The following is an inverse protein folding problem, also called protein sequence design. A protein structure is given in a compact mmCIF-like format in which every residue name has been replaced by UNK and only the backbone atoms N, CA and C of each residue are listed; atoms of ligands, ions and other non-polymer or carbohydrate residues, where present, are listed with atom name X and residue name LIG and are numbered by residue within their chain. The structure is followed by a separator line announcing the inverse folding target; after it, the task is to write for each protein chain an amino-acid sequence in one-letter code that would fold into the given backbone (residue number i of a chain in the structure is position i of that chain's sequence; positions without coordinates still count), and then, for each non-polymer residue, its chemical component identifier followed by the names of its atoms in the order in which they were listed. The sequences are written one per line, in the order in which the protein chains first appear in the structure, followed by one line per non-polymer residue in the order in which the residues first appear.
data_IF_723774367553
#
_entry.id   IF_723774367553
#
_cell.length_a   1.000
_cell.length_b   1.000
_cell.length_c   1.000
_cell.angle_alpha   90.00
_cell.angle_beta   90.00
_cell.angle_gamma   90.00
#
_symmetry.space_group_name_H-M   'P 1'
#
loop_
_entity.id
_entity.type
_entity.pdbx_description
1 polymer ?
#
# COMPACT_ATOMS: atom_id res chain seq x y z
N UNK A 1 -26.78 24.43 20.87
CA UNK A 1 -26.59 24.08 19.28
C UNK A 1 -25.14 23.42 19.54
N UNK A 2 -24.45 21.95 19.32
CA UNK A 2 -23.72 22.09 19.40
C UNK A 2 -23.20 22.08 18.24
N UNK A 3 -21.90 23.09 17.59
CA UNK A 3 -21.51 22.78 16.40
C UNK A 3 -20.91 21.19 15.66
N UNK A 4 -21.56 20.64 14.57
CA UNK A 4 -20.57 19.67 13.73
C UNK A 4 -19.40 19.75 13.85
N UNK A 5 -18.71 18.44 14.21
CA UNK A 5 -17.49 18.36 14.32
C UNK A 5 -16.66 18.16 12.78
N UNK A 6 -15.95 18.36 12.35
CA UNK A 6 -14.96 18.22 11.50
C UNK A 6 -15.38 17.18 10.70
N UNK A 7 -14.68 16.01 11.54
CA UNK A 7 -15.24 14.77 11.50
C UNK A 7 -16.18 14.37 10.96
N UNK A 8 -17.42 14.52 11.99
CA UNK A 8 -18.78 14.25 11.30
C UNK A 8 -19.23 14.43 9.80
N UNK A 9 -18.93 16.14 9.64
CA UNK A 9 -18.90 16.72 8.29
C UNK A 9 -18.15 16.27 7.53
N UNK A 10 -16.80 15.73 7.34
CA UNK A 10 -16.14 14.60 6.31
C UNK A 10 -17.05 13.62 6.05
N UNK A 11 -16.92 12.78 7.13
CA UNK A 11 -17.81 11.08 6.88
C UNK A 11 -19.28 11.79 6.25
N UNK A 12 -20.13 13.22 6.59
CA UNK A 12 -21.10 13.05 5.58
C UNK A 12 -20.87 13.64 4.50
N UNK A 13 -19.99 14.47 4.09
CA UNK A 13 -19.28 14.59 2.61
C UNK A 13 -18.99 13.50 2.01
N UNK A 14 -18.41 12.65 2.61
CA UNK A 14 -17.39 11.66 2.21
C UNK A 14 -18.64 11.06 1.32
N UNK A 15 -19.87 10.60 2.27
CA UNK A 15 -20.82 9.66 1.70
C UNK A 15 -22.14 10.55 0.81
N UNK A 16 -22.01 11.97 0.52
CA UNK A 16 -22.63 12.40 -0.58
C UNK A 16 -21.72 12.39 -1.44
N UNK A 17 -20.27 12.45 -1.97
CA UNK A 17 -19.38 11.86 -2.36
C UNK A 17 -19.59 10.80 -3.67
N UNK A 18 -19.31 10.05 -2.63
CA UNK A 18 -19.39 8.57 -3.70
C UNK A 18 -20.77 8.33 -4.01
N UNK A 19 -22.13 8.61 -2.79
CA UNK A 19 -23.03 8.67 -3.24
C UNK A 19 -23.45 9.51 -4.76
N UNK A 20 -22.91 10.70 -5.21
CA UNK A 20 -22.68 11.47 -6.88
C UNK A 20 -21.86 10.42 -7.65
N UNK A 21 -20.31 10.09 -7.43
CA UNK A 21 -19.99 9.53 -7.97
C UNK A 21 -20.63 8.14 -8.49
N UNK A 22 -21.34 7.58 -7.67
CA UNK A 22 -22.03 5.91 -7.93
C UNK A 22 -23.28 6.59 -9.21
N UNK A 23 -23.41 7.99 -8.91
CA UNK A 23 -24.99 8.26 -9.78
C UNK A 23 -24.33 8.72 -11.19
N UNK A 24 -22.93 9.04 -11.22
CA UNK A 24 -22.62 9.46 -12.46
C UNK A 24 -23.02 10.52 -12.49
N UNK A 25 -22.76 11.70 -11.31
CA UNK A 25 -23.19 13.20 -11.48
C UNK A 25 -22.64 13.99 -12.31
N UNK A 26 -23.35 15.39 -12.70
CA UNK A 26 -21.94 15.83 -13.86
C UNK A 26 -21.55 16.54 -12.94
N UNK A 27 -20.69 17.32 -13.14
CA UNK A 27 -19.06 18.02 -12.86
C UNK A 27 -19.54 18.72 -11.58
N UNK A 28 -20.84 19.65 -12.39
CA UNK A 28 -21.47 21.19 -11.26
C UNK A 28 -21.57 20.83 -9.82
N UNK A 29 -21.89 19.38 -9.42
CA UNK A 29 -22.12 18.44 -8.32
C UNK A 29 -20.94 18.12 -7.45
N UNK A 30 -19.97 17.25 -8.75
CA UNK A 30 -18.69 16.54 -8.08
C UNK A 30 -17.72 17.58 -7.49
N UNK A 31 -17.47 18.78 -8.04
CA UNK A 31 -16.74 19.64 -8.11
C UNK A 31 -16.48 20.29 -6.93
N UNK A 32 -17.78 21.04 -6.45
CA UNK A 32 -18.08 21.75 -5.09
C UNK A 32 -18.02 20.46 -4.10
N UNK A 33 -18.65 19.88 -3.92
CA UNK A 33 -18.93 18.93 -2.95
C UNK A 33 -17.07 18.62 -2.78
N UNK A 34 -16.46 17.83 -3.79
CA UNK A 34 -15.15 17.58 -3.74
C UNK A 34 -14.30 18.82 -2.92
N UNK A 35 -14.67 20.07 -3.31
CA UNK A 35 -13.65 21.24 -2.98
C UNK A 35 -13.77 21.29 -1.51
N UNK A 36 -14.80 21.27 -0.63
CA UNK A 36 -15.94 21.16 0.97
C UNK A 36 -14.92 20.25 1.48
N UNK A 37 -15.05 18.96 0.88
CA UNK A 37 -14.88 17.71 1.25
C UNK A 37 -12.76 17.51 1.79
N UNK A 38 -12.21 18.13 0.94
CA UNK A 38 -11.01 18.85 0.89
C UNK A 38 -10.60 19.99 1.56
N UNK A 39 -11.01 21.18 1.51
CA UNK A 39 -11.59 22.01 2.71
C UNK A 39 -11.21 21.21 4.35
N UNK A 40 -12.52 20.47 4.23
CA UNK A 40 -12.24 19.61 5.74
C UNK A 40 -11.81 18.89 5.95
N UNK A 41 -10.77 17.98 5.08
CA UNK A 41 -9.92 17.52 5.61
C UNK A 41 -8.92 18.33 6.03
N UNK A 42 -8.15 19.22 5.01
CA UNK A 42 -7.01 19.85 5.65
C UNK A 42 -7.73 20.69 7.17
N UNK A 43 -8.78 21.64 7.23
CA UNK A 43 -8.52 21.65 8.88
C UNK A 43 -8.78 20.45 9.92
N UNK A 44 -9.19 19.10 9.66
CA UNK A 44 -8.85 18.23 10.43
C UNK A 44 -7.14 17.84 10.62
N UNK A 45 -6.74 18.07 9.83
CA UNK A 45 -4.81 18.18 9.82
C UNK A 45 -4.26 19.38 10.22
N UNK A 46 -4.96 20.48 10.30
CA UNK A 46 -4.58 20.96 11.02
C UNK A 46 -4.64 21.16 12.66
N UNK A 47 -5.72 20.44 12.98
CA UNK A 47 -6.08 20.17 14.59
C UNK A 47 -5.39 18.96 14.82
N UNK A 48 -4.89 17.90 13.67
CA UNK A 48 -4.64 16.42 14.32
C UNK A 48 -3.64 15.77 12.95
N UNK A 49 -2.51 16.58 12.85
CA UNK A 49 -0.98 16.52 11.34
C UNK A 49 -1.30 14.98 10.96
N UNK A 50 -1.23 14.31 12.26
CA UNK A 50 -1.04 13.03 12.07
C UNK A 50 -1.97 12.00 12.41
N UNK A 51 -3.16 12.85 11.80
CA UNK A 51 -4.36 11.63 11.58
C UNK A 51 -4.21 10.71 9.81
N UNK A 52 -4.07 9.50 10.51
CA UNK A 52 -4.06 8.70 9.11
C UNK A 52 -4.75 8.21 8.20
N UNK A 53 -6.43 8.18 8.76
CA UNK A 53 -7.17 7.77 8.05
C UNK A 53 -7.56 9.43 6.81
N UNK A 54 -7.28 10.57 7.54
CA UNK A 54 -7.12 11.61 6.81
C UNK A 54 -6.52 11.98 6.12
N UNK A 55 -5.25 11.63 6.43
CA UNK A 55 -4.23 11.57 5.61
C UNK A 55 -4.37 10.79 4.30
N UNK A 56 -4.47 9.63 4.73
CA UNK A 56 -5.14 8.87 3.31
C UNK A 56 -6.67 9.12 2.22
N UNK A 57 -7.39 9.55 2.58
CA UNK A 57 -8.78 10.17 2.51
C UNK A 57 -8.21 10.91 2.04
N UNK A 58 -7.68 11.95 2.00
CA UNK A 58 -7.19 13.61 1.28
C UNK A 58 -5.89 13.13 0.02
N UNK A 59 -5.26 12.37 0.30
CA UNK A 59 -4.33 11.18 -0.74
C UNK A 59 -5.21 11.32 -1.83
N UNK A 60 -6.23 9.90 -1.82
CA UNK A 60 -7.22 9.39 -2.81
C UNK A 60 -7.88 10.62 -3.40
N UNK A 61 -8.37 11.64 -2.62
CA UNK A 61 -8.95 12.80 -3.18
C UNK A 61 -8.18 13.53 -4.19
N UNK A 62 -7.13 13.67 -4.09
CA UNK A 62 -5.93 14.51 -5.02
C UNK A 62 -5.57 13.42 -5.79
N UNK A 63 -5.51 12.33 -6.30
CA UNK A 63 -5.23 11.06 -7.16
C UNK A 63 -6.24 11.34 -7.68
N UNK A 64 -7.62 11.39 -7.40
CA UNK A 64 -8.88 11.14 -8.62
C UNK A 64 -8.28 12.51 -9.07
N UNK A 65 -7.83 13.63 -8.87
CA UNK A 65 -8.05 14.65 -10.23
C UNK A 65 -6.99 15.30 -10.84
N UNK A 66 -7.42 15.30 -12.17
CA UNK A 66 -6.95 14.82 -12.92
C UNK A 66 -6.13 16.20 -13.44
N UNK A 67 -6.37 16.74 -12.62
CA UNK A 67 -5.79 18.64 -12.88
C UNK A 67 -4.86 18.61 -12.01
N UNK A 68 -4.57 18.11 -11.17
CA UNK A 68 -3.50 18.26 -9.76
C UNK A 68 -2.26 17.31 -10.40
N UNK A 69 -0.84 17.84 -10.02
CA UNK A 69 -0.10 16.86 -10.51
C UNK A 69 0.35 15.86 -8.96
N UNK A 70 0.36 14.80 -8.69
CA UNK A 70 0.76 13.51 -7.90
C UNK A 70 1.34 13.51 -6.72
N UNK A 71 2.32 14.97 -7.02
CA UNK A 71 3.26 14.89 -5.63
C UNK A 71 2.49 15.03 -4.65
N UNK A 72 1.60 15.62 -3.89
CA UNK A 72 1.00 16.02 -2.59
C UNK A 72 0.44 15.17 -2.12
N UNK A 73 -0.28 14.45 -3.16
CA UNK A 73 -0.95 12.70 -2.91
C UNK A 73 0.34 11.98 -2.14
N UNK A 74 1.48 11.54 -2.73
CA UNK A 74 2.31 10.59 -2.69
C UNK A 74 2.89 10.82 -1.32
N UNK A 75 3.65 12.93 -1.09
CA UNK A 75 3.77 13.41 0.28
C UNK A 75 2.82 12.71 1.33
N UNK A 76 1.51 12.86 1.15
CA UNK A 76 0.42 12.56 1.64
C UNK A 76 0.95 10.72 2.82
N UNK A 77 0.75 10.12 1.41
CA UNK A 77 0.76 8.65 2.05
C UNK A 77 2.30 8.20 2.51
N UNK A 78 3.76 8.75 1.64
CA UNK A 78 4.78 8.64 2.53
C UNK A 78 4.48 9.40 3.76
N UNK A 79 3.97 10.06 4.18
CA UNK A 79 3.52 10.15 5.53
C UNK A 79 3.23 9.23 6.49
N UNK A 80 1.86 8.66 6.03
CA UNK A 80 1.41 7.77 6.19
C UNK A 80 2.42 6.28 7.16
N UNK A 81 2.95 6.15 5.68
CA UNK A 81 3.83 5.03 5.84
C UNK A 81 4.81 5.04 6.66
N UNK A 82 5.46 6.37 6.79
CA UNK A 82 6.48 6.56 7.88
C UNK A 82 5.90 6.56 9.46
N UNK A 83 4.80 6.21 9.47
CA UNK A 83 3.70 6.11 10.93
C UNK A 83 3.96 4.89 11.55
N UNK A 84 4.12 3.62 10.72
CA UNK A 84 4.17 2.42 10.53
C UNK A 84 4.59 1.63 9.17
N UNK A 85 5.95 1.39 9.47
CA UNK A 85 6.39 0.86 7.86
C UNK A 85 6.06 -0.44 7.79
N UNK A 86 5.43 -1.14 8.91
CA UNK A 86 5.16 -2.55 8.96
C UNK A 86 3.53 -2.36 8.45
N UNK A 87 2.58 -1.40 8.50
CA UNK A 87 1.37 -1.57 8.31
C UNK A 87 1.31 -1.63 6.53
N UNK A 88 0.40 -2.81 6.05
CA UNK A 88 0.52 -3.29 5.00
C UNK A 88 -0.47 -2.19 4.43
N UNK A 89 -1.57 -1.93 4.84
CA UNK A 89 -2.40 -0.89 4.49
C UNK A 89 -2.09 0.22 3.22
N UNK A 90 -0.99 0.80 4.58
CA UNK A 90 -0.37 2.58 4.23
C UNK A 90 0.78 2.25 2.90
N UNK A 91 1.47 0.80 3.06
CA UNK A 91 2.50 0.15 2.10
C UNK A 91 1.49 -0.07 0.65
N UNK A 92 0.51 -0.62 0.75
CA UNK A 92 -0.48 -0.31 -0.44
C UNK A 92 -0.93 0.68 -0.99
N UNK A 93 -1.28 1.29 -0.28
CA UNK A 93 -1.76 2.75 -0.70
C UNK A 93 -0.92 3.09 -1.52
N UNK A 94 0.28 3.61 -0.61
CA UNK A 94 1.59 4.03 -1.54
C UNK A 94 2.19 3.51 -2.92
N UNK A 95 2.29 2.24 -2.81
CA UNK A 95 2.18 1.61 -4.14
C UNK A 95 1.51 1.58 -4.95
N UNK A 96 0.63 1.54 -4.68
CA UNK A 96 -0.25 1.34 -5.73
C UNK A 96 -0.90 3.00 -6.83
N UNK A 97 -0.59 3.77 -5.56
CA UNK A 97 -0.20 5.16 -6.03
C UNK A 97 0.84 5.16 -7.08
N UNK A 98 2.12 5.48 -6.53
CA UNK A 98 3.25 5.20 -7.17
C UNK A 98 3.07 4.50 -8.57
N UNK A 99 2.55 2.59 -8.86
CA UNK A 99 2.28 2.04 -9.86
C UNK A 99 1.77 3.01 -10.88
N UNK A 100 0.89 3.76 -10.67
CA UNK A 100 -0.19 4.60 -11.20
C UNK A 100 0.44 5.63 -12.02
N UNK A 101 1.38 6.14 -11.31
CA UNK A 101 2.54 7.28 -11.65
C UNK A 101 3.87 6.85 -12.51
N UNK A 102 3.76 5.42 -12.95
CA UNK A 102 4.94 4.57 -13.00
C UNK A 102 6.10 4.78 -12.87
N UNK A 103 6.00 4.76 -11.78
CA UNK A 103 7.52 5.36 -10.51
C UNK A 103 7.68 4.00 -9.71
N UNK A 104 8.03 2.96 -11.11
CA UNK A 104 8.30 1.67 -10.73
C UNK A 104 9.63 1.24 -9.73
N UNK A 105 10.67 2.00 -9.28
CA UNK A 105 11.98 1.99 -8.86
C UNK A 105 11.19 2.94 -7.34
N UNK A 106 10.86 3.93 -6.91
CA UNK A 106 10.45 3.91 -5.67
C UNK A 106 9.33 3.39 -5.12
N UNK A 107 8.10 2.70 -5.94
CA UNK A 107 7.39 1.67 -5.56
C UNK A 107 8.41 0.23 -4.55
N UNK A 108 9.35 -0.21 -5.39
CA UNK A 108 10.28 -1.22 -5.00
C UNK A 108 10.56 -0.51 -3.50
N UNK A 109 11.15 0.43 -3.40
CA UNK A 109 11.82 1.34 -2.27
C UNK A 109 10.83 1.13 -1.42
N UNK A 110 9.92 1.21 -1.19
CA UNK A 110 8.61 1.12 -0.48
C UNK A 110 8.05 -0.47 0.16
N UNK A 111 8.58 -1.31 -0.90
CA UNK A 111 8.11 -2.74 -0.45
C UNK A 111 9.54 -3.12 0.05
N UNK A 112 10.57 -2.38 -0.21
CA UNK A 112 11.90 -3.03 0.36
C UNK A 112 11.85 -2.19 2.20
N UNK A 113 11.36 -1.09 2.25
CA UNK A 113 10.96 -0.70 3.35
C UNK A 113 10.42 -1.19 4.37
N UNK A 114 9.22 -1.63 3.87
CA UNK A 114 7.99 -2.18 4.27
C UNK A 114 8.39 -3.60 5.07
N UNK A 115 9.04 -4.76 4.12
CA UNK A 115 9.82 -5.72 3.83
C UNK A 115 11.21 -5.97 5.49
N UNK A 116 11.84 -4.58 4.96
CA UNK A 116 13.14 -4.37 6.56
C UNK A 116 11.99 -4.46 7.64
N UNK A 117 10.61 -3.73 7.70
CA UNK A 117 9.79 -3.03 8.53
C UNK A 117 9.47 -4.51 9.49
N UNK A 118 9.13 -5.47 8.70
CA UNK A 118 8.29 -6.27 8.90
C UNK A 118 7.35 -7.19 8.29
N UNK A 119 7.13 -6.00 7.02
CA UNK A 119 5.57 -6.25 6.71
C UNK A 119 6.11 -7.78 5.34
N UNK A 120 5.59 -8.62 5.61
CA UNK A 120 5.89 -9.94 4.92
C UNK A 120 5.63 -10.36 3.76
N UNK A 121 4.32 -9.87 3.25
CA UNK A 121 3.63 -9.30 2.53
C UNK A 121 4.60 -8.30 1.55
N UNK A 122 4.76 -7.51 1.94
CA UNK A 122 5.63 -6.70 1.00
C UNK A 122 7.07 -7.44 0.46
N UNK A 123 7.58 -8.25 1.59
CA UNK A 123 8.58 -8.63 1.42
C UNK A 123 8.05 -9.92 0.60
N UNK A 124 7.04 -10.65 0.08
CA UNK A 124 6.43 -11.52 -1.09
C UNK A 124 6.53 -10.69 -2.74
N UNK A 125 5.94 -9.12 -2.30
CA UNK A 125 5.85 -8.56 -3.47
C UNK A 125 7.07 -8.23 -4.26
N UNK A 126 7.99 -8.04 -3.54
CA UNK A 126 9.04 -7.29 -3.85
C UNK A 126 9.93 -8.72 -4.31
N UNK A 127 9.83 -9.59 -3.69
CA UNK A 127 10.67 -10.85 -4.03
C UNK A 127 9.95 -11.48 -5.42
N UNK A 128 9.10 -11.10 -5.47
CA UNK A 128 7.76 -11.86 -6.97
C UNK A 128 8.35 -10.51 -8.20
N UNK A 129 8.76 -9.45 -8.01
CA UNK A 129 9.02 -8.39 -8.84
C UNK A 129 10.59 -8.62 -9.47
N UNK A 130 11.51 -9.00 -8.52
CA UNK A 130 12.76 -9.09 -8.82
C UNK A 130 13.36 -10.48 -9.61
N UNK A 131 12.21 -11.68 -9.26
CA UNK A 131 11.82 -12.81 -9.64
C UNK A 131 11.81 -12.03 -11.36
N UNK A 132 11.03 -11.71 -11.42
CA UNK A 132 9.96 -11.04 -13.04
C UNK A 132 11.38 -10.80 -13.72
N UNK A 133 12.33 -10.15 -13.17
CA UNK A 133 13.20 -9.20 -13.92
C UNK A 133 14.02 -10.30 -13.89
N UNK A 134 14.18 -11.51 -13.47
CA UNK A 134 15.37 -12.12 -13.11
C UNK A 134 16.53 -11.94 -12.13
N UNK A 135 16.42 -11.12 -11.44
CA UNK A 135 16.97 -10.79 -10.03
C UNK A 135 16.89 -12.09 -9.23
N UNK A 136 17.02 -13.17 -9.29
CA UNK A 136 17.06 -14.08 -8.22
C UNK A 136 17.76 -13.98 -7.24
N UNK A 137 19.41 -13.49 -7.16
CA UNK A 137 19.74 -13.26 -5.88
C UNK A 137 19.35 -12.72 -5.21
N UNK A 138 18.49 -11.11 -5.31
CA UNK A 138 18.14 -10.43 -4.31
C UNK A 138 16.32 -10.89 -4.18
N UNK A 139 15.82 -11.87 -4.71
CA UNK A 139 14.76 -12.53 -4.69
C UNK A 139 14.50 -13.63 -3.53
N UNK A 140 15.34 -14.74 -3.54
CA UNK A 140 15.49 -15.77 -2.94
C UNK A 140 15.16 -15.33 -1.61
N UNK A 141 16.03 -14.30 -0.90
CA UNK A 141 16.00 -14.29 0.66
C UNK A 141 14.98 -13.52 1.62
N UNK A 142 14.16 -12.78 0.44
CA UNK A 142 12.97 -12.24 0.28
C UNK A 142 11.94 -13.11 0.34
N UNK A 143 11.98 -13.99 -0.46
CA UNK A 143 10.60 -15.47 -0.37
C UNK A 143 11.24 -16.02 1.05
N UNK A 144 12.45 -16.20 0.93
CA UNK A 144 13.00 -17.35 2.34
C UNK A 144 12.22 -16.79 3.58
N UNK A 145 12.01 -15.44 3.94
CA UNK A 145 11.75 -14.58 5.02
C UNK A 145 10.12 -14.84 5.11
N UNK A 146 9.55 -14.74 4.20
CA UNK A 146 7.67 -14.47 3.66
C UNK A 146 7.28 -16.29 3.86
N UNK A 147 7.98 -16.96 3.55
CA UNK A 147 7.77 -18.41 3.64
C UNK A 147 8.17 -19.19 5.21
N UNK A 148 9.53 -18.86 5.93
CA UNK A 148 9.45 -19.05 7.27
C UNK A 148 8.18 -18.64 7.65
N UNK A 149 7.45 -17.41 7.78
CA UNK A 149 6.29 -16.92 8.08
C UNK A 149 5.63 -18.03 7.86
N UNK A 150 5.08 -18.57 6.98
CA UNK A 150 4.30 -19.21 6.44
C UNK A 150 3.37 -18.62 5.55
N UNK A 151 4.17 -17.89 4.63
CA UNK A 151 3.00 -17.40 3.26
C UNK A 151 3.42 -18.60 2.19
N UNK A 152 2.52 -19.39 2.01
CA UNK A 152 2.30 -20.32 0.92
C UNK A 152 2.76 -20.26 -0.35
N UNK A 153 2.84 -19.18 -0.83
CA UNK A 153 2.97 -18.53 -2.08
C UNK A 153 4.56 -18.33 -2.11
N UNK A 154 4.55 -17.90 -0.97
CA UNK A 154 6.33 -17.56 -1.18
C UNK A 154 7.58 -19.31 -1.27
N UNK A 155 6.58 -19.66 -0.13
CA UNK A 155 6.97 -21.18 0.01
C UNK A 155 7.21 -21.79 -1.41
N UNK A 156 5.86 -21.89 -2.36
CA UNK A 156 5.74 -22.33 -3.76
C UNK A 156 7.16 -22.09 -4.62
N UNK A 157 7.18 -20.51 -4.41
CA UNK A 157 8.14 -19.86 -5.41
C UNK A 157 9.71 -20.29 -5.40
N UNK A 158 9.64 -20.42 -3.59
CA UNK A 158 11.24 -20.45 -3.13
C UNK A 158 11.08 -21.66 -4.04
N UNK A 159 10.65 -22.92 -3.50
CA UNK A 159 10.68 -23.88 -3.92
C UNK A 159 11.00 -24.26 -5.41
N UNK A 160 9.97 -23.80 -6.25
CA UNK A 160 10.37 -23.51 -7.70
C UNK A 160 12.02 -22.92 -7.98
N UNK A 161 12.51 -22.03 -7.31
CA UNK A 161 13.90 -21.20 -7.84
C UNK A 161 14.49 -22.81 -7.44
N UNK A 162 14.71 -23.48 -6.29
CA UNK A 162 15.59 -24.45 -5.83
C UNK A 162 15.17 -25.62 -6.82
N UNK A 163 14.44 -25.62 -7.33
CA UNK A 163 14.45 -27.11 -8.17
C UNK A 163 15.12 -26.44 -9.52
N UNK A 164 14.93 -25.12 -9.69
CA UNK A 164 15.68 -24.80 -10.97
C UNK A 164 17.00 -24.82 -10.89
N UNK A 165 17.79 -24.64 -9.77
CA UNK A 165 18.86 -24.86 -8.89
C UNK A 165 19.35 -25.85 -9.38
N UNK A 166 18.71 -27.34 -9.05
CA UNK A 166 19.13 -28.83 -8.70
C UNK A 166 18.57 -29.13 -7.19
N UNK A 167 18.44 -28.46 -6.25
CA UNK A 167 18.38 -28.89 -4.99
C UNK A 167 16.84 -28.79 -4.62
N UNK A 168 16.57 -30.06 -5.65
CA UNK A 168 15.06 -30.69 -5.40
C UNK A 168 14.76 -31.33 -3.77
N UNK A 169 15.89 -31.72 -3.22
CA UNK A 169 15.80 -32.04 -1.60
C UNK A 169 15.34 -30.98 -0.50
N UNK A 170 15.64 -30.05 -0.88
CA UNK A 170 15.72 -28.63 -0.21
C UNK A 170 14.49 -28.06 -0.47
N UNK A 171 14.09 -28.19 -1.95
CA UNK A 171 12.67 -28.12 -2.60
C UNK A 171 11.47 -28.68 -2.18
N UNK A 172 11.45 -29.85 -1.81
CA UNK A 172 10.79 -30.63 -1.29
C UNK A 172 10.44 -30.76 0.15
N UNK A 173 11.24 -30.58 1.25
CA UNK A 173 11.36 -30.40 2.01
C UNK A 173 10.73 -28.98 2.63
N UNK A 174 10.69 -28.00 2.09
CA UNK A 174 10.04 -27.14 2.10
C UNK A 174 8.66 -26.93 2.35
N UNK A 175 8.33 -27.50 0.76
CA UNK A 175 6.82 -27.95 0.40
C UNK A 175 6.04 -28.26 1.46
N UNK A 176 6.89 -29.67 2.47
CA UNK A 176 6.32 -30.59 3.10
C UNK A 176 6.57 -29.86 4.82
N UNK A 177 6.76 -28.47 4.79
CA UNK A 177 7.13 -27.82 6.01
C UNK A 177 8.03 -28.47 6.94
N UNK A 178 9.20 -29.12 6.42
CA UNK A 178 9.77 -29.95 7.74
C UNK A 178 11.30 -28.99 7.65
N UNK A 179 11.49 -27.79 7.07
CA UNK A 179 12.44 -26.94 7.21
C UNK A 179 12.11 -25.53 7.85
N UNK A 180 10.61 -25.60 8.34
CA UNK A 180 10.26 -24.17 8.72
C UNK A 180 9.53 -24.55 10.11
N UNK A 181 10.30 -24.88 11.40
CA UNK A 181 10.31 -25.34 12.74
C UNK A 181 11.24 -24.56 13.45
N UNK A 182 10.85 -22.67 14.06
CA UNK A 182 12.08 -22.36 14.68
C UNK A 182 11.66 -23.08 16.46
N UNK A 183 12.99 -24.25 16.40
CA UNK A 183 13.19 -24.36 17.75
C UNK A 183 12.82 -23.20 19.21
#
# INVERSE_FOLDING_TARGET
MSEETDEARAVRLEQAYRGALKAEADYDILHPLRGELEETYRRILQTDPDNADTLTALAVLLSTDVQLPDGESVELLWRVFDMDRADEDSCESLVSLLEALSEEEEADEVYRQASEAGNLQAAFELAARLDERGDLEEAEPLYRRAAEAGNAHAVANLAALLEERGDHEAATALRNGEGARPS
#
